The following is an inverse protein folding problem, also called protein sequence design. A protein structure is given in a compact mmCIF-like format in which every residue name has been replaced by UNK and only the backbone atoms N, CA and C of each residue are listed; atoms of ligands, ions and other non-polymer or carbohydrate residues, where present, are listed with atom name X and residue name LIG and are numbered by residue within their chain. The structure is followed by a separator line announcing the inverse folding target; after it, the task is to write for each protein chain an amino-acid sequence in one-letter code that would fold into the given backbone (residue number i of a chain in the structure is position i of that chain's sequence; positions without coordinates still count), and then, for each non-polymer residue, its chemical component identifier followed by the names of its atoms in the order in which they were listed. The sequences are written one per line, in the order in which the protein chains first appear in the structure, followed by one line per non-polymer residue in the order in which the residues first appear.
data_IF_392832560849
#
_entry.id   IF_392832560849
#
_cell.length_a   1.000
_cell.length_b   1.000
_cell.length_c   1.000
_cell.angle_alpha   90.00
_cell.angle_beta   90.00
_cell.angle_gamma   90.00
#
_symmetry.space_group_name_H-M   'P 1'
#
loop_
_entity.id
_entity.type
_entity.pdbx_description
1 polymer ?
#
# COMPACT_ATOMS: atom_id res chain seq x y z
N UNK A 1 -5.91 -34.62 24.34
CA UNK A 1 -5.97 -33.25 24.27
C UNK A 1 -4.80 -32.05 23.63
N UNK A 2 -5.43 -31.95 23.10
CA UNK A 2 -4.60 -30.56 22.31
C UNK A 2 -4.70 -29.44 23.19
N UNK A 3 -3.43 -28.40 23.32
CA UNK A 3 -3.52 -27.46 24.38
C UNK A 3 -4.11 -26.30 23.16
N UNK A 4 -4.99 -25.05 23.52
CA UNK A 4 -5.73 -24.68 22.59
C UNK A 4 -4.29 -22.99 23.59
N UNK A 5 -3.64 -23.04 22.23
CA UNK A 5 -2.46 -21.82 22.19
C UNK A 5 -3.32 -20.56 22.00
N UNK A 6 -3.71 -19.99 23.41
CA UNK A 6 -4.27 -18.38 23.26
C UNK A 6 -3.28 -17.28 22.47
N UNK A 7 -3.12 -16.88 21.66
CA UNK A 7 -2.52 -16.06 20.91
C UNK A 7 -3.18 -14.78 21.73
N UNK A 8 -2.31 -13.50 22.30
CA UNK A 8 -3.40 -12.56 22.10
C UNK A 8 -2.83 -11.80 20.82
N UNK A 9 -4.27 -11.32 20.38
CA UNK A 9 -4.24 -10.40 19.29
C UNK A 9 -3.65 -9.36 19.69
N UNK A 10 -2.49 -8.71 19.16
CA UNK A 10 -1.71 -7.45 19.21
C UNK A 10 -2.80 -6.56 18.28
N UNK A 11 -3.06 -5.55 19.18
CA UNK A 11 -3.48 -3.91 17.77
C UNK A 11 -2.57 -3.31 17.90
N UNK A 12 -2.53 -2.53 16.54
CA UNK A 12 -1.46 -1.43 16.79
C UNK A 12 -1.52 -0.64 15.97
N UNK A 13 -1.28 0.68 16.86
CA UNK A 13 -2.39 2.24 16.46
C UNK A 13 -0.93 3.36 15.84
N UNK A 14 -1.45 3.91 15.25
CA UNK A 14 0.16 5.04 14.62
C UNK A 14 -1.10 6.47 14.65
N UNK A 15 -1.37 6.68 15.89
CA UNK A 15 -2.19 7.85 16.17
C UNK A 15 -3.97 7.46 16.04
N UNK A 16 -4.70 8.15 15.35
CA UNK A 16 -5.88 7.72 15.06
C UNK A 16 -6.74 6.62 14.16
N UNK A 17 -5.04 6.14 13.69
CA UNK A 17 -5.66 4.74 12.62
C UNK A 17 -4.55 3.46 13.38
N UNK A 18 -5.62 2.60 13.26
CA UNK A 18 -5.40 0.89 13.39
C UNK A 18 -4.29 0.47 12.39
N UNK A 19 -3.29 0.21 12.57
CA UNK A 19 -2.46 -0.41 11.32
C UNK A 19 -3.07 -2.00 11.21
N UNK A 20 -3.74 -1.86 9.80
CA UNK A 20 -3.63 -3.55 9.33
C UNK A 20 -2.45 -4.09 9.40
N UNK A 21 -1.33 -3.75 8.32
CA UNK A 21 -0.11 -5.03 8.14
C UNK A 21 0.99 -3.05 7.61
N UNK A 22 2.01 -3.55 7.85
CA UNK A 22 3.68 -2.40 7.76
C UNK A 22 4.60 -3.58 7.22
N UNK A 23 5.63 -3.14 6.42
CA UNK A 23 6.45 -3.95 5.74
C UNK A 23 7.57 -3.41 5.06
N UNK A 24 8.66 -4.21 4.22
CA UNK A 24 9.62 -3.70 3.54
C UNK A 24 9.54 -5.28 2.95
N UNK A 25 9.63 -4.46 1.47
CA UNK A 25 9.25 -5.95 0.29
C UNK A 25 10.43 -5.27 -0.65
N UNK A 26 11.71 -5.80 -0.86
CA UNK A 26 12.15 -5.83 -2.30
C UNK A 26 11.50 -6.44 -3.29
N UNK A 27 11.03 -5.92 -4.78
CA UNK A 27 10.53 -6.58 -5.90
C UNK A 27 11.50 -7.80 -6.12
N UNK A 28 10.57 -8.71 -7.04
CA UNK A 28 11.91 -9.83 -7.63
C UNK A 28 11.97 -9.04 -9.18
N UNK A 29 12.94 -8.88 -9.05
CA UNK A 29 13.52 -9.29 -10.94
C UNK A 29 12.98 -7.79 -11.50
N UNK A 30 12.53 -6.80 -11.10
CA UNK A 30 11.84 -5.31 -11.41
C UNK A 30 10.06 -5.83 -11.52
N UNK A 31 9.82 -7.35 -11.21
CA UNK A 31 7.99 -7.55 -10.97
C UNK A 31 7.76 -6.24 -9.99
N UNK A 32 6.31 -6.35 -10.40
CA UNK A 32 5.29 -5.54 -9.28
C UNK A 32 5.39 -6.37 -8.32
N UNK A 33 5.28 -5.31 -6.86
CA UNK A 33 4.80 -6.07 -5.81
C UNK A 33 3.26 -6.23 -5.34
N UNK A 34 2.55 -7.30 -4.80
CA UNK A 34 1.10 -7.38 -4.44
C UNK A 34 1.04 -7.60 -3.07
N UNK A 35 0.02 -6.82 -2.60
CA UNK A 35 -0.54 -7.29 -1.09
C UNK A 35 -1.28 -7.81 -1.62
N UNK A 36 -1.78 -8.80 -0.75
CA UNK A 36 -3.28 -9.59 -0.99
C UNK A 36 -3.59 -9.77 0.55
N UNK A 37 -5.12 -9.38 0.72
CA UNK A 37 -5.36 -9.19 1.83
C UNK A 37 -7.04 -10.33 1.97
N UNK A 38 -6.82 -11.39 2.03
CA UNK A 38 -7.83 -12.57 1.50
C UNK A 38 -9.30 -12.01 2.37
N UNK A 39 -9.14 -11.45 3.72
CA UNK A 39 -10.50 -11.02 4.80
C UNK A 39 -10.80 -10.22 4.63
N UNK A 40 -10.31 -9.18 3.99
CA UNK A 40 -10.55 -7.81 3.74
C UNK A 40 -11.23 -8.07 1.81
N UNK A 41 -10.61 -9.31 1.14
CA UNK A 41 -10.96 -9.53 -0.38
C UNK A 41 -10.68 -8.96 -0.83
N UNK A 42 -9.37 -7.74 -0.85
CA UNK A 42 -8.24 -6.73 -1.20
C UNK A 42 -7.39 -7.10 -1.70
N UNK A 43 -6.89 -6.68 -3.25
CA UNK A 43 -5.24 -7.14 -3.88
C UNK A 43 -4.96 -5.52 -4.21
N UNK A 44 -4.15 -5.32 -3.53
CA UNK A 44 -3.08 -4.13 -3.81
C UNK A 44 -2.11 -4.41 -4.77
N UNK A 45 -1.58 -3.93 -5.82
CA UNK A 45 -0.87 -3.87 -6.79
C UNK A 45 -0.07 -3.17 -7.38
N UNK A 46 1.47 -2.87 -6.59
CA UNK A 46 2.36 -1.54 -6.94
C UNK A 46 2.87 -1.82 -7.73
N UNK A 47 2.97 -1.08 -9.15
CA UNK A 47 3.73 -1.26 -10.18
C UNK A 47 4.27 -0.52 -10.32
N UNK A 48 5.66 -0.33 -10.94
CA UNK A 48 6.84 0.47 -11.43
C UNK A 48 7.30 0.82 -12.45
N UNK A 49 7.10 2.09 -12.88
CA UNK A 49 7.38 2.40 -14.12
C UNK A 49 8.23 3.85 -14.09
N UNK A 50 8.90 3.84 -15.71
CA UNK A 50 9.66 5.02 -16.19
C UNK A 50 8.40 5.69 -16.51
N UNK A 51 8.58 7.23 -16.15
CA UNK A 51 7.51 7.52 -17.03
C UNK A 51 8.60 8.41 -18.47
N UNK A 52 7.55 9.24 -19.08
CA UNK A 52 8.57 10.13 -20.20
C UNK A 52 8.99 10.79 -19.70
N UNK A 53 10.29 11.72 -20.23
CA UNK A 53 11.50 12.54 -20.00
C UNK A 53 10.53 13.52 -19.72
N UNK A 54 11.39 14.33 -18.22
CA UNK A 54 10.63 15.13 -18.03
C UNK A 54 9.87 15.20 -16.97
N UNK A 55 8.80 13.59 -16.82
CA UNK A 55 7.89 13.70 -15.83
C UNK A 55 7.85 13.69 -14.21
N UNK A 56 6.96 14.33 -13.62
CA UNK A 56 7.69 14.51 -12.20
C UNK A 56 6.94 12.95 -11.55
N UNK A 57 7.52 13.27 -9.81
CA UNK A 57 7.17 11.27 -9.64
C UNK A 57 5.60 11.44 -9.10
N UNK A 58 4.86 10.52 -9.66
CA UNK A 58 3.68 10.74 -9.95
C UNK A 58 2.98 9.54 -9.28
N UNK A 59 1.94 8.92 -8.44
CA UNK A 59 1.15 7.54 -8.33
C UNK A 59 -0.48 7.62 -8.90
N UNK A 60 -0.46 7.08 -10.02
CA UNK A 60 -1.95 6.74 -10.12
C UNK A 60 -2.34 5.82 -10.05
N UNK A 61 -3.89 5.10 -10.04
CA UNK A 61 -4.71 4.14 -9.92
C UNK A 61 -5.52 3.82 -10.41
N UNK A 62 -5.81 2.68 -10.69
CA UNK A 62 -6.93 1.78 -11.47
C UNK A 62 -7.20 0.72 -10.39
N UNK A 63 -8.72 0.16 -11.15
CA UNK A 63 -9.74 -0.61 -10.72
C UNK A 63 -9.59 -1.72 -12.59
N UNK A 64 -8.32 -2.76 -12.25
CA UNK A 64 -8.63 -3.39 -13.53
C UNK A 64 -9.67 -4.21 -13.44
N UNK A 65 -9.98 -5.13 -11.98
CA UNK A 65 -10.79 -6.09 -11.44
C UNK A 65 -11.35 -5.77 -9.98
N UNK A 66 -12.80 -5.97 -10.16
CA UNK A 66 -12.72 -5.87 -9.10
C UNK A 66 -11.95 -6.79 -7.40
N UNK A 67 -12.25 -5.89 -6.12
CA UNK A 67 -11.01 -6.15 -5.39
C UNK A 67 -9.73 -5.82 -5.28
N UNK A 68 -9.15 -5.66 -6.67
CA UNK A 68 -8.12 -5.16 -6.80
C UNK A 68 -7.80 -3.63 -7.42
N UNK A 69 -6.99 -3.40 -6.51
CA UNK A 69 -6.63 -1.84 -6.51
C UNK A 69 -5.40 -1.66 -7.60
N UNK A 70 -4.54 -1.66 -8.66
CA UNK A 70 -3.30 -0.81 -9.00
C UNK A 70 -2.97 0.28 -8.73
N UNK A 71 -1.90 0.63 -8.29
CA UNK A 71 -0.86 1.94 -7.82
C UNK A 71 0.38 1.70 -9.00
N UNK A 72 0.10 2.79 -9.83
CA UNK A 72 0.96 2.55 -10.55
C UNK A 72 1.97 3.86 -10.20
N UNK A 73 2.83 3.58 -9.65
CA UNK A 73 4.18 4.71 -9.73
C UNK A 73 5.18 4.98 -10.61
N UNK A 74 5.15 6.52 -10.95
CA UNK A 74 5.83 6.78 -11.80
C UNK A 74 7.38 7.39 -11.35
N UNK A 75 8.43 7.05 -12.03
CA UNK A 75 9.95 7.78 -11.65
C UNK A 75 9.96 7.75 -10.12
N UNK A 76 9.84 6.84 -9.19
CA UNK A 76 10.37 6.05 -8.15
C UNK A 76 11.84 5.55 -8.20
N UNK A 77 13.02 6.20 -8.70
CA UNK A 77 14.21 6.18 -9.08
C UNK A 77 14.89 6.50 -7.85
N UNK A 78 14.75 7.92 -7.58
CA UNK A 78 15.25 8.63 -6.56
C UNK A 78 16.04 7.71 -5.58
N UNK A 79 17.49 7.98 -5.50
CA UNK A 79 18.67 7.47 -4.59
C UNK A 79 18.04 7.84 -2.99
N UNK A 80 17.59 8.73 -2.75
CA UNK A 80 17.23 9.35 -1.29
C UNK A 80 15.97 8.84 -1.11
N UNK A 81 15.11 7.80 -2.03
CA UNK A 81 13.61 7.56 -1.86
C UNK A 81 12.54 8.43 -2.34
N UNK A 82 11.30 8.00 -2.85
CA UNK A 82 10.23 8.72 -3.25
C UNK A 82 9.13 8.00 -2.28
N UNK A 83 8.15 8.74 -1.98
CA UNK A 83 7.11 8.33 -1.33
C UNK A 83 6.05 9.56 -1.03
N UNK A 84 4.37 8.89 -0.21
CA UNK A 84 3.74 9.82 -0.06
C UNK A 84 3.92 10.17 1.38
N UNK A 85 4.03 11.98 1.13
CA UNK A 85 4.11 12.77 2.16
C UNK A 85 2.54 13.00 3.53
N UNK A 86 1.51 11.97 2.91
CA UNK A 86 0.30 12.06 3.62
C UNK A 86 -0.17 10.48 3.36
N UNK A 87 -0.56 9.75 4.25
CA UNK A 87 -1.87 8.43 3.87
C UNK A 87 -2.59 8.51 2.61
N UNK A 88 -2.56 7.60 1.67
CA UNK A 88 -3.18 7.89 0.32
C UNK A 88 -4.85 7.17 0.67
N UNK A 89 -6.08 7.18 0.37
CA UNK A 89 -7.26 6.73 1.02
C UNK A 89 -7.27 6.11 -0.55
N UNK A 90 -7.58 4.80 -0.33
CA UNK A 90 -7.42 3.38 -1.62
C UNK A 90 -9.09 2.53 -1.20
N UNK A 91 -9.74 3.29 0.01
CA UNK A 91 -11.47 2.15 -0.19
C UNK A 91 -12.06 2.58 0.90
N UNK A 92 -12.90 1.64 1.18
CA UNK A 92 -13.46 1.56 2.89
C UNK A 92 -13.67 0.04 2.85
N UNK A 93 -13.44 -0.22 3.98
CA UNK A 93 -13.52 -1.76 4.58
C UNK A 93 -14.80 -1.56 5.68
N UNK A 94 -15.30 -2.75 6.31
CA UNK A 94 -16.76 -2.44 7.39
C UNK A 94 -16.69 -0.61 7.51
N UNK A 95 -17.15 -0.02 6.63
CA UNK A 95 -17.63 1.08 7.05
C UNK A 95 -16.65 2.14 7.16
N UNK A 96 -15.45 1.91 7.18
CA UNK A 96 -13.99 2.70 7.48
C UNK A 96 -13.28 3.01 6.62
N UNK A 97 -12.52 4.06 6.34
CA UNK A 97 -11.68 3.82 5.39
C UNK A 97 -10.16 3.07 5.55
N UNK A 98 -9.83 2.65 4.62
CA UNK A 98 -8.82 2.37 4.13
C UNK A 98 -7.61 3.39 3.79
N UNK A 99 -6.59 3.37 4.07
CA UNK A 99 -5.45 4.23 3.38
C UNK A 99 -3.97 2.95 3.42
N UNK A 100 -3.75 3.55 2.28
CA UNK A 100 -1.76 3.37 2.27
C UNK A 100 -0.95 4.33 2.50
N UNK A 101 0.33 4.68 3.07
CA UNK A 101 1.40 5.22 3.24
C UNK A 101 2.65 4.07 2.55
N UNK A 102 3.10 5.12 2.03
CA UNK A 102 4.73 4.37 1.02
C UNK A 102 5.43 4.85 0.68
N UNK A 103 6.62 4.39 1.02
CA UNK A 103 8.53 4.76 0.39
C UNK A 103 8.88 3.71 -0.71
N UNK A 104 9.64 4.18 -1.21
CA UNK A 104 10.00 3.21 -2.82
C UNK A 104 11.59 3.88 -2.66
N UNK A 105 12.72 3.11 -2.35
CA UNK A 105 14.05 3.21 -2.66
C UNK A 105 14.58 2.56 -3.50
N UNK A 106 15.52 2.99 -4.54
CA UNK A 106 16.08 2.08 -5.53
C UNK A 106 17.77 2.41 -5.50
N UNK A 107 18.41 0.92 -5.51
CA UNK A 107 19.38 0.51 -5.59
C UNK A 107 20.40 1.06 -7.15
N UNK A 108 21.41 1.87 -7.30
CA UNK A 108 22.00 1.91 -8.85
C UNK A 108 22.11 1.04 -9.11
N UNK A 109 21.74 0.52 -10.36
CA UNK A 109 21.70 -1.07 -11.60
C UNK A 109 21.26 -1.35 -11.10
N UNK A 110 19.95 -1.37 -10.33
CA UNK A 110 19.38 -2.53 -10.12
C UNK A 110 17.83 -2.34 -10.26
N UNK A 111 17.32 -3.20 -11.40
CA UNK A 111 15.83 -3.29 -11.61
C UNK A 111 14.87 -2.81 -10.43
N UNK A 112 14.83 -3.77 -9.15
CA UNK A 112 14.35 -3.70 -7.92
C UNK A 112 14.11 -2.47 -7.92
N UNK A 113 12.64 -2.18 -6.79
CA UNK A 113 12.37 -1.00 -5.84
C UNK A 113 12.44 -2.00 -4.45
N UNK A 114 12.28 -1.38 -3.50
CA UNK A 114 12.23 -1.50 -2.11
C UNK A 114 11.24 -0.82 -1.89
N UNK A 115 10.00 -1.56 -1.51
CA UNK A 115 8.54 -0.79 -0.89
C UNK A 115 8.73 -0.92 0.38
N UNK A 116 8.88 0.36 1.01
CA UNK A 116 7.79 -0.02 2.75
C UNK A 116 7.04 0.99 2.60
N UNK A 117 6.10 0.17 3.34
CA UNK A 117 4.38 0.38 3.29
C UNK A 117 3.48 0.28 4.64
N UNK A 118 2.81 1.11 4.64
CA UNK A 118 1.89 0.79 6.50
C UNK A 118 0.27 0.73 5.27
N UNK A 119 -0.28 -0.07 5.54
CA UNK A 119 -2.02 0.04 5.34
C UNK A 119 -2.43 0.17 6.61
N UNK A 120 -3.58 1.24 6.88
CA UNK A 120 -4.30 1.65 7.36
C UNK A 120 -6.10 1.45 7.73
N UNK A 121 -6.48 1.13 8.72
CA UNK A 121 -8.11 1.23 8.82
C UNK A 121 -8.38 2.23 9.76
N UNK A 122 -8.66 3.64 9.20
CA UNK A 122 -9.09 5.00 9.39
C UNK A 122 -10.31 5.03 9.76
N UNK A 123 -11.37 6.32 10.38
CA UNK A 123 -12.43 6.57 10.65
C UNK A 123 -13.65 6.00 10.14
N UNK A 124 -14.65 6.16 10.55
CA UNK A 124 -16.08 5.31 10.28
C UNK A 124 -16.08 6.21 8.97
N UNK A 125 -16.97 5.88 7.96
CA UNK A 125 -17.65 6.99 6.70
C UNK A 125 -18.89 6.64 7.02
N UNK A 126 -19.52 7.83 6.90
CA UNK A 126 -20.51 8.35 7.12
C UNK A 126 -21.40 7.98 5.89
N UNK A 127 -22.84 7.86 5.81
CA UNK A 127 -23.52 7.63 4.90
C UNK A 127 -23.44 8.61 3.92
N UNK A 128 -23.22 10.15 4.15
CA UNK A 128 -23.08 11.23 3.41
C UNK A 128 -22.08 11.29 2.69
N UNK A 129 -21.04 10.35 2.54
CA UNK A 129 -19.81 10.62 1.94
C UNK A 129 -19.47 9.70 0.29
N UNK A 130 -20.62 9.89 -0.14
CA UNK A 130 -20.75 9.03 -1.48
C UNK A 130 -21.07 10.36 -2.49
N UNK A 131 -19.99 11.04 -2.68
CA UNK A 131 -19.22 11.95 -3.58
C UNK A 131 -18.29 11.89 -4.53
#
# INVERSE_FOLDING_TARGET
MSEEHVYFAKTVMSGPAEVIDSGTVISFSGSPISLHYPDLGIRIVFEFKAGEEGRDTSVESSVPEPGTLQLTLYNFDDRFGAGTIKPMRIGKYEGRRLYVQLRVYTLQGSPDKTLQYTVYKGEEVSDSDHA
#
